data_IF_201869574165
#
_entry.id   IF_201869574165
#
_cell.length_a   1.000
_cell.length_b   1.000
_cell.length_c   1.000
_cell.angle_alpha   90.00
_cell.angle_beta   90.00
_cell.angle_gamma   90.00
#
_symmetry.space_group_name_H-M   'P 1'
#
loop_
_entity.id
_entity.type
_entity.pdbx_description
1 polymer ?
#
# COMPACT_ATOMS: atom_id res chain seq x y z
N UNK A 1 25.71 -9.03 0.77
CA UNK A 1 27.53 -9.04 0.72
C UNK A 1 27.84 -8.82 2.15
N UNK A 2 27.07 -8.53 3.03
CA UNK A 2 27.19 -8.16 4.37
C UNK A 2 27.44 -8.91 5.54
N UNK A 3 26.73 -10.11 4.77
CA UNK A 3 26.74 -11.08 6.29
C UNK A 3 27.40 -12.37 5.70
N UNK A 4 28.14 -13.09 6.47
CA UNK A 4 28.95 -14.27 6.19
C UNK A 4 27.97 -15.42 6.50
N UNK A 5 27.40 -15.09 7.57
CA UNK A 5 26.59 -16.09 7.59
C UNK A 5 25.13 -16.13 7.53
N UNK A 6 24.44 -16.72 7.33
CA UNK A 6 22.80 -16.18 6.97
C UNK A 6 22.26 -16.20 8.74
N UNK A 7 21.39 -15.50 8.93
CA UNK A 7 20.81 -15.22 10.96
C UNK A 7 19.57 -15.81 10.52
N UNK A 8 18.97 -16.01 11.55
CA UNK A 8 17.67 -16.38 11.65
C UNK A 8 16.56 -15.71 11.01
N UNK A 9 15.74 -16.12 10.50
CA UNK A 9 14.63 -15.50 9.57
C UNK A 9 14.19 -14.54 10.85
N UNK A 10 13.92 -14.56 11.70
CA UNK A 10 13.27 -13.01 12.43
C UNK A 10 14.29 -12.12 12.05
N UNK A 11 15.75 -12.25 12.31
CA UNK A 11 16.74 -11.40 12.15
C UNK A 11 16.80 -10.46 10.65
N UNK A 12 16.65 -11.70 9.92
CA UNK A 12 17.35 -11.40 8.35
C UNK A 12 16.03 -10.56 7.94
N UNK A 13 14.79 -10.80 8.24
CA UNK A 13 13.43 -10.29 7.80
C UNK A 13 13.45 -8.46 8.44
N UNK A 14 13.78 -8.25 9.62
CA UNK A 14 14.35 -7.29 10.20
C UNK A 14 15.34 -6.42 9.20
N UNK A 15 16.53 -7.19 9.47
CA UNK A 15 17.35 -6.23 8.20
C UNK A 15 16.96 -6.27 6.44
N UNK A 16 15.92 -6.90 6.12
CA UNK A 16 15.15 -6.77 5.01
C UNK A 16 14.94 -5.26 4.75
N UNK A 17 13.53 -5.12 6.04
CA UNK A 17 12.87 -3.93 6.07
C UNK A 17 13.32 -2.95 6.34
N UNK A 18 14.85 -2.91 7.13
CA UNK A 18 15.60 -1.49 7.48
C UNK A 18 16.19 -1.70 6.05
N UNK A 19 16.54 -2.74 5.27
CA UNK A 19 17.03 -1.88 3.58
C UNK A 19 16.72 -1.81 3.08
N UNK A 20 15.66 -1.97 2.24
CA UNK A 20 14.36 -1.38 1.46
C UNK A 20 14.33 0.45 2.28
N UNK A 21 13.88 0.34 3.35
CA UNK A 21 13.40 1.89 4.47
C UNK A 21 15.10 2.87 3.85
N UNK A 22 15.82 2.17 4.16
CA UNK A 22 16.97 2.66 3.65
C UNK A 22 17.11 3.46 2.00
N UNK A 23 16.80 2.45 1.37
CA UNK A 23 17.22 2.56 -0.04
C UNK A 23 16.11 3.61 -0.77
N UNK A 24 14.89 3.49 0.17
CA UNK A 24 13.72 4.55 -0.33
C UNK A 24 14.10 5.89 0.33
N UNK A 25 14.92 6.08 1.15
CA UNK A 25 15.12 7.38 1.33
C UNK A 25 15.12 7.66 2.96
N UNK A 26 14.52 6.41 3.70
CA UNK A 26 14.44 6.96 4.91
C UNK A 26 15.77 6.90 5.42
N UNK A 27 15.31 8.15 6.91
CA UNK A 27 16.29 8.65 7.65
C UNK A 27 17.19 7.41 8.15
N UNK A 28 18.40 7.91 8.16
CA UNK A 28 19.48 6.22 8.24
C UNK A 28 19.64 6.38 9.58
N UNK A 29 19.37 6.98 10.90
CA UNK A 29 19.57 7.60 11.99
C UNK A 29 18.95 6.46 12.73
N UNK A 30 17.09 7.02 12.31
CA UNK A 30 16.33 6.37 12.74
C UNK A 30 15.57 4.91 12.55
N UNK A 31 16.02 4.51 11.21
CA UNK A 31 16.36 3.43 11.09
C UNK A 31 16.45 2.22 11.22
N UNK A 32 18.58 2.62 11.63
CA UNK A 32 19.41 1.86 12.11
C UNK A 32 18.71 1.55 13.78
N UNK A 33 18.32 3.01 14.05
CA UNK A 33 18.06 2.80 15.66
C UNK A 33 16.86 2.07 16.05
N UNK A 34 15.80 2.28 15.43
CA UNK A 34 14.85 1.43 15.40
C UNK A 34 14.85 -0.45 15.07
N UNK A 35 15.67 -0.64 13.88
CA UNK A 35 16.15 -2.22 13.78
C UNK A 35 16.50 -2.57 15.12
N UNK A 36 17.83 -1.75 16.14
CA UNK A 36 18.38 -2.33 17.28
C UNK A 36 17.95 -2.41 18.25
N UNK A 37 16.66 -1.43 18.08
CA UNK A 37 15.95 -1.58 19.49
C UNK A 37 14.90 -2.94 19.59
N UNK A 38 13.92 -2.85 18.08
CA UNK A 38 13.72 -4.04 18.39
C UNK A 38 13.93 -5.23 18.59
N UNK A 39 14.90 -5.51 18.15
CA UNK A 39 16.25 -6.34 18.04
C UNK A 39 16.74 -6.15 19.56
N UNK A 40 16.90 -5.78 20.38
CA UNK A 40 17.43 -5.57 22.17
C UNK A 40 16.06 -5.97 22.81
N UNK A 41 14.48 -5.26 22.45
CA UNK A 41 13.36 -6.31 23.24
C UNK A 41 13.37 -7.38 22.89
N UNK A 42 14.12 -8.26 21.96
CA UNK A 42 13.92 -9.49 21.54
C UNK A 42 14.76 -10.59 22.82
N UNK A 43 13.73 -11.16 23.45
CA UNK A 43 14.32 -12.43 24.19
C UNK A 43 15.24 -13.36 23.43
N UNK A 44 15.08 -13.26 22.57
CA UNK A 44 16.35 -14.93 21.79
C UNK A 44 17.25 -14.25 20.87
N UNK A 45 16.84 -13.40 20.34
CA UNK A 45 17.61 -12.34 19.49
C UNK A 45 18.42 -11.18 19.70
N UNK A 46 18.37 -10.74 21.17
CA UNK A 46 19.05 -9.62 21.79
C UNK A 46 20.25 -9.08 21.46
N UNK A 47 20.96 -10.26 21.31
CA UNK A 47 22.50 -10.25 21.23
C UNK A 47 23.04 -10.45 19.91
N UNK A 48 22.02 -10.00 19.00
CA UNK A 48 22.40 -9.60 17.67
C UNK A 48 21.98 -8.39 17.06
N UNK A 49 21.78 -7.61 17.97
CA UNK A 49 21.43 -5.86 17.78
C UNK A 49 23.06 -5.09 17.28
N UNK A 50 24.23 -6.01 17.82
CA UNK A 50 25.67 -5.35 17.12
C UNK A 50 25.95 -5.55 15.88
N UNK A 51 25.16 -7.00 15.18
CA UNK A 51 25.27 -7.00 14.17
C UNK A 51 24.60 -6.53 13.21
N UNK A 52 23.49 -6.63 13.43
CA UNK A 52 22.55 -5.58 12.63
C UNK A 52 23.00 -3.83 12.66
N UNK A 53 23.36 -3.40 13.72
CA UNK A 53 24.05 -1.50 13.51
C UNK A 53 25.42 -2.20 12.66
N UNK A 54 26.09 -2.98 12.82
CA UNK A 54 27.33 -2.85 12.03
C UNK A 54 26.82 -2.86 10.22
N UNK A 55 25.67 -4.53 10.07
CA UNK A 55 25.59 -4.28 8.75
C UNK A 55 24.66 -3.39 8.41
N UNK A 56 23.24 -2.54 8.94
CA UNK A 56 22.47 -1.55 8.30
C UNK A 56 23.25 -0.44 8.07
N UNK A 57 24.64 0.22 9.04
CA UNK A 57 25.62 1.29 9.08
C UNK A 57 25.92 1.34 7.23
N UNK A 58 26.30 -0.27 7.18
CA UNK A 58 27.33 -0.65 5.62
C UNK A 58 26.04 -0.07 4.79
N UNK A 59 24.95 -0.61 4.97
CA UNK A 59 24.02 -0.42 3.64
C UNK A 59 23.58 1.02 3.86
N UNK A 60 23.57 1.68 4.82
CA UNK A 60 22.80 3.30 4.81
C UNK A 60 23.89 3.86 4.11
N UNK A 61 25.43 3.65 3.97
CA UNK A 61 26.21 4.64 2.93
C UNK A 61 25.96 4.18 1.58
N UNK A 62 25.30 3.30 0.99
CA UNK A 62 25.17 2.81 -0.06
C UNK A 62 23.96 2.30 -0.80
N UNK A 63 22.69 2.29 -0.52
CA UNK A 63 21.66 1.78 -0.74
C UNK A 63 20.79 2.90 -1.53
N UNK A 64 20.70 3.73 -1.07
CA UNK A 64 19.68 4.64 -2.03
C UNK A 64 20.29 5.00 -3.71
N UNK A 65 22.22 4.54 -4.03
CA UNK A 65 22.32 4.40 -4.97
C UNK A 65 22.66 2.90 -5.60
N UNK A 66 22.54 1.90 -5.14
CA UNK A 66 21.92 0.87 -5.34
C UNK A 66 20.77 0.17 -5.59
N UNK A 67 20.12 0.71 -5.09
CA UNK A 67 18.35 0.62 -5.47
C UNK A 67 17.69 0.96 -7.02
N UNK A 68 18.57 2.47 -7.30
CA UNK A 68 18.66 2.62 -8.62
C UNK A 68 19.10 2.15 -9.68
N UNK A 69 20.05 1.46 -9.39
CA UNK A 69 20.35 0.33 -10.68
C UNK A 69 20.14 -1.07 -10.79
N UNK A 70 19.12 -1.50 -9.22
CA UNK A 70 18.81 -2.96 -9.54
C UNK A 70 17.44 -2.85 -10.69
N UNK A 71 17.39 -3.96 -10.96
CA UNK A 71 16.24 -4.27 -11.87
C UNK A 71 14.95 -4.90 -10.97
N UNK A 72 13.74 -4.31 -11.59
CA UNK A 72 12.66 -4.49 -11.16
C UNK A 72 12.72 -6.33 -10.20
N UNK A 73 12.18 -6.60 -9.27
CA UNK A 73 12.09 -7.78 -8.44
C UNK A 73 10.83 -8.66 -9.86
N UNK A 74 11.24 -9.47 -10.07
CA UNK A 74 10.42 -10.79 -10.98
C UNK A 74 9.36 -11.04 -10.20
N UNK A 75 8.63 -11.38 -10.56
CA UNK A 75 7.08 -12.09 -10.17
C UNK A 75 7.58 -13.59 -9.86
N UNK A 76 7.06 -14.62 -9.23
CA UNK A 76 7.27 -16.03 -9.32
C UNK A 76 7.14 -16.83 -10.60
N UNK A 77 7.94 -17.35 -10.62
CA UNK A 77 8.18 -18.11 -11.92
C UNK A 77 6.45 -18.60 -12.34
N UNK A 78 5.92 -19.65 -11.38
CA UNK A 78 4.40 -20.26 -11.56
C UNK A 78 3.48 -18.31 -11.99
N UNK A 79 3.51 -17.56 -11.84
CA UNK A 79 2.80 -16.51 -11.92
C UNK A 79 3.37 -16.00 -13.69
N UNK A 80 4.82 -15.53 -13.39
CA UNK A 80 5.17 -14.99 -14.24
C UNK A 80 5.03 -15.78 -15.42
N UNK A 81 5.42 -16.79 -16.04
CA UNK A 81 5.34 -17.69 -17.14
C UNK A 81 4.05 -17.41 -17.85
N UNK A 82 2.79 -17.59 -17.02
CA UNK A 82 1.22 -18.11 -17.95
C UNK A 82 1.46 -16.39 -18.56
N UNK A 83 1.65 -15.10 -17.61
CA UNK A 83 1.47 -13.98 -17.78
C UNK A 83 2.15 -13.28 -18.86
N UNK A 84 3.63 -14.34 -19.10
CA UNK A 84 4.72 -14.21 -20.52
C UNK A 84 3.86 -14.35 -21.18
N UNK A 85 3.08 -15.52 -21.52
CA UNK A 85 2.61 -16.53 -22.96
C UNK A 85 1.19 -15.53 -22.96
N UNK A 86 0.86 -14.98 -22.08
CA UNK A 86 -0.67 -14.20 -22.63
C UNK A 86 -0.17 -12.74 -23.26
N UNK A 87 0.85 -12.31 -22.82
CA UNK A 87 0.85 -10.64 -23.03
C UNK A 87 2.44 -10.22 -23.33
N UNK A 88 3.09 -11.25 -23.69
CA UNK A 88 4.63 -10.93 -24.00
C UNK A 88 5.39 -10.89 -22.95
N UNK A 89 6.61 -10.65 -23.43
CA UNK A 89 7.64 -10.67 -22.19
C UNK A 89 7.63 -8.77 -22.04
N UNK A 90 7.65 -8.21 -23.20
CA UNK A 90 7.84 -6.90 -22.97
C UNK A 90 6.72 -6.20 -21.44
N UNK A 91 5.68 -6.50 -22.41
CA UNK A 91 4.45 -6.30 -21.03
C UNK A 91 4.38 -6.86 -19.52
N UNK A 92 5.12 -8.12 -19.92
CA UNK A 92 5.80 -8.80 -18.18
C UNK A 92 6.85 -7.53 -17.41
N UNK A 93 7.57 -7.48 -18.40
CA UNK A 93 8.70 -6.11 -17.75
C UNK A 93 8.01 -5.03 -17.48
N UNK A 94 6.89 -4.77 -18.09
CA UNK A 94 6.22 -3.34 -17.68
C UNK A 94 5.18 -3.36 -16.15
N UNK A 95 4.24 -4.73 -16.50
CA UNK A 95 3.78 -5.12 -14.96
C UNK A 95 4.69 -5.25 -14.00
N UNK A 96 6.01 -5.63 -13.84
CA UNK A 96 6.93 -6.00 -12.77
C UNK A 96 7.25 -4.46 -12.17
N UNK A 97 7.28 -3.32 -12.91
CA UNK A 97 7.94 -2.19 -13.47
C UNK A 97 6.86 -1.57 -12.61
N UNK A 98 5.49 -1.76 -12.82
CA UNK A 98 4.09 -0.94 -11.81
C UNK A 98 3.90 -1.57 -10.51
N UNK A 99 4.28 -2.64 -10.50
CA UNK A 99 4.25 -3.53 -8.96
C UNK A 99 5.83 -2.69 -7.94
N UNK A 100 6.65 -2.62 -8.87
CA UNK A 100 7.33 -1.46 -8.05
C UNK A 100 7.06 0.11 -7.47
N UNK A 101 6.70 0.47 -8.88
CA UNK A 101 6.35 1.36 -8.58
C UNK A 101 5.48 1.84 -7.04
N UNK A 102 4.60 0.82 -6.92
CA UNK A 102 3.26 0.82 -6.07
C UNK A 102 2.36 1.16 -6.51
N UNK A 103 1.09 1.24 -6.12
CA UNK A 103 0.05 1.50 -5.86
C UNK A 103 -0.46 2.86 -5.49
N UNK A 104 -0.95 3.71 -6.44
CA UNK A 104 -1.44 5.11 -6.25
C UNK A 104 -2.21 5.38 -5.25
N UNK A 105 -2.19 6.23 -4.01
CA UNK A 105 -3.51 6.60 -3.23
C UNK A 105 -4.64 6.92 -4.29
N UNK A 106 -5.66 5.99 -3.99
CA UNK A 106 -7.45 6.63 -4.62
C UNK A 106 -8.03 6.84 -3.80
N UNK A 107 -9.09 8.13 -4.05
CA UNK A 107 -9.85 8.27 -2.58
C UNK A 107 -11.38 8.17 -3.13
N UNK A 108 -12.24 7.75 -2.40
CA UNK A 108 -14.07 7.67 -3.24
C UNK A 108 -14.50 9.02 -1.90
N UNK A 109 -15.25 10.10 -2.31
CA UNK A 109 -16.14 11.40 -1.63
C UNK A 109 -17.74 10.78 -1.50
N UNK A 110 -17.75 11.62 -1.00
CA UNK A 110 -19.06 11.64 -0.63
C UNK A 110 -19.97 12.60 -1.45
N UNK A 111 -19.46 13.21 -1.70
CA UNK A 111 -19.62 14.19 -3.06
C UNK A 111 -18.90 14.98 -3.42
N UNK A 112 -18.77 16.17 -3.96
CA UNK A 112 -18.34 17.41 -5.04
C UNK A 112 -16.97 16.73 -5.15
N UNK A 113 -16.86 15.63 -5.86
CA UNK A 113 -15.38 15.19 -6.01
C UNK A 113 -14.29 16.26 -6.85
N UNK A 114 -14.66 17.21 -7.36
CA UNK A 114 -13.76 18.25 -8.16
C UNK A 114 -13.33 19.26 -6.58
N UNK A 115 -14.66 19.71 -5.97
CA UNK A 115 -14.25 20.64 -5.12
C UNK A 115 -12.66 19.80 -4.43
N UNK A 116 -13.16 18.77 -4.20
CA UNK A 116 -12.39 17.63 -3.24
C UNK A 116 -10.89 17.17 -3.92
N UNK A 117 -10.76 17.61 -4.93
CA UNK A 117 -9.60 16.95 -5.94
C UNK A 117 -9.06 18.27 -5.78
N UNK A 118 -9.58 19.34 -5.84
CA UNK A 118 -8.49 21.16 -5.77
C UNK A 118 -7.94 20.82 -4.51
N UNK A 119 -8.83 20.69 -3.29
CA UNK A 119 -8.52 21.21 -1.86
C UNK A 119 -7.26 20.09 -1.24
N UNK A 120 -7.10 18.64 -2.09
CA UNK A 120 -6.59 17.79 -1.59
C UNK A 120 -5.39 17.94 -2.20
N UNK A 121 -4.88 18.71 -3.56
CA UNK A 121 -4.39 18.53 -4.80
C UNK A 121 -4.33 17.14 -5.52
N UNK A 122 -5.39 16.24 -5.70
CA UNK A 122 -5.14 15.03 -6.05
C UNK A 122 -6.31 15.42 -7.67
N UNK A 123 -5.80 14.49 -8.00
CA UNK A 123 -6.20 14.30 -9.93
C UNK A 123 -7.59 13.54 -9.63
N UNK A 124 -8.57 14.14 -10.84
CA UNK A 124 -9.92 13.37 -10.98
C UNK A 124 -9.92 12.15 -11.97
N UNK A 125 -9.95 10.83 -11.42
CA UNK A 125 -10.18 9.91 -12.19
C UNK A 125 -11.16 10.16 -12.82
N UNK A 126 -11.52 9.44 -14.41
CA UNK A 126 -12.30 8.68 -15.30
C UNK A 126 -13.44 8.55 -14.56
N UNK A 127 -13.99 7.95 -13.61
CA UNK A 127 -14.20 7.06 -12.90
C UNK A 127 -14.66 7.86 -11.55
N UNK A 128 -14.37 9.19 -11.25
CA UNK A 128 -14.85 9.90 -10.63
C UNK A 128 -14.52 9.62 -8.85
N UNK A 129 -12.98 9.06 -9.06
CA UNK A 129 -12.30 8.87 -7.74
C UNK A 129 -11.05 9.67 -8.04
N UNK A 130 -10.69 10.36 -6.62
CA UNK A 130 -9.65 11.17 -6.87
C UNK A 130 -8.41 10.45 -6.73
N UNK A 131 -7.34 10.37 -7.23
CA UNK A 131 -5.94 9.96 -7.11
C UNK A 131 -4.76 11.16 -6.41
N UNK A 132 -4.10 10.58 -5.39
CA UNK A 132 -3.29 11.35 -4.66
C UNK A 132 -1.80 11.05 -5.23
N UNK A 133 -0.99 11.60 -5.50
CA UNK A 133 0.30 11.41 -5.34
C UNK A 133 1.05 12.15 -4.51
N UNK A 134 2.23 11.02 -3.66
CA UNK A 134 2.38 11.54 -2.09
C UNK A 134 1.96 12.14 -1.03
N UNK A 135 0.87 11.29 -1.04
CA UNK A 135 -0.10 11.98 -0.01
C UNK A 135 0.09 12.17 1.73
N UNK A 136 1.25 11.51 1.68
CA UNK A 136 1.76 11.63 3.19
C UNK A 136 0.94 10.73 4.41
N UNK A 137 0.79 11.53 5.35
CA UNK A 137 -0.48 10.60 6.06
C UNK A 137 -1.07 10.80 6.40
N UNK A 138 -2.69 9.68 5.59
CA UNK A 138 -3.37 9.86 5.28
C UNK A 138 -4.59 10.26 6.32
N UNK A 139 -3.83 9.74 7.45
CA UNK A 139 -5.37 10.48 8.11
C UNK A 139 -5.05 12.06 8.44
N UNK A 140 -4.13 12.55 8.03
CA UNK A 140 -3.82 14.04 8.33
C UNK A 140 -4.19 15.07 7.37
N UNK A 141 -4.79 14.21 6.31
CA UNK A 141 -5.50 14.87 5.29
C UNK A 141 -6.96 15.67 5.75
N UNK A 142 -7.10 16.76 5.14
CA UNK A 142 -8.08 17.65 5.34
C UNK A 142 -9.44 16.52 4.76
N UNK A 143 -10.78 16.55 5.88
CA UNK A 143 -12.04 15.39 5.76
C UNK A 143 -11.85 14.09 5.97
N UNK A 144 -10.74 13.68 6.35
CA UNK A 144 -11.00 12.30 6.94
C UNK A 144 -11.20 12.07 8.13
N UNK A 145 -11.13 12.77 9.36
CA UNK A 145 -11.45 12.87 10.47
C UNK A 145 -13.40 13.39 10.26
N UNK A 146 -13.85 14.06 9.47
CA UNK A 146 -15.26 14.56 9.18
C UNK A 146 -15.59 13.26 8.29
N UNK A 147 -14.92 12.15 7.89
CA UNK A 147 -15.75 11.16 7.02
C UNK A 147 -16.13 11.79 5.56
N UNK A 148 -15.76 12.31 5.10
CA UNK A 148 -16.14 13.12 3.84
C UNK A 148 -15.14 11.92 2.60
N UNK A 149 -14.68 11.33 2.89
CA UNK A 149 -14.40 10.52 1.79
C UNK A 149 -13.09 9.44 2.43
N UNK A 150 -13.06 8.31 1.71
CA UNK A 150 -12.27 7.18 2.48
C UNK A 150 -11.38 6.40 1.01
N UNK A 151 -10.47 5.82 1.71
CA UNK A 151 -9.45 5.43 0.50
C UNK A 151 -10.27 3.98 -0.05
N UNK A 152 -9.81 3.92 -1.46
CA UNK A 152 -10.50 3.15 -2.11
C UNK A 152 -9.57 3.41 -3.69
N UNK A 153 -9.38 2.13 -3.79
CA UNK A 153 -8.74 1.77 -5.11
C UNK A 153 -9.96 2.35 -6.44
N UNK A 154 -9.66 3.13 -7.38
CA UNK A 154 -10.80 3.03 -8.45
C UNK A 154 -11.30 2.06 -9.45
N UNK A 155 -10.33 1.17 -9.43
CA UNK A 155 -10.89 0.09 -10.01
C UNK A 155 -11.94 -0.79 -8.82
N UNK A 156 -11.87 -0.75 -7.48
CA UNK A 156 -12.82 -1.40 -7.26
C UNK A 156 -13.94 -0.42 -6.70
N UNK A 157 -13.83 0.65 -7.24
CA UNK A 157 -15.23 2.15 -6.60
C UNK A 157 -15.56 1.00 -8.33
N UNK A 158 -15.65 0.98 -9.47
CA UNK A 158 -16.25 0.52 -10.50
C UNK A 158 -17.45 -0.52 -10.18
N UNK A 159 -17.21 -1.43 -9.28
CA UNK A 159 -19.39 -2.11 -9.96
C UNK A 159 -19.98 -1.67 -8.66
N UNK A 160 -19.23 -0.45 -7.92
CA UNK A 160 -20.84 -0.15 -7.41
C UNK A 160 -21.06 1.50 -7.97
N UNK A 161 -20.52 1.78 -8.78
CA UNK A 161 -21.13 3.03 -10.50
C UNK A 161 -21.84 2.22 -11.18
N UNK A 162 -21.20 1.49 -11.36
CA UNK A 162 -21.57 0.60 -12.90
C UNK A 162 -23.11 -0.12 -12.38
N UNK A 163 -23.17 -0.05 -10.90
CA UNK A 163 -25.04 -0.43 -10.26
C UNK A 163 -25.97 0.73 -10.07
N UNK A 164 -25.50 2.01 -10.40
CA UNK A 164 -26.02 3.34 -10.59
C UNK A 164 -27.08 3.56 -9.32
N UNK A 165 -27.20 2.79 -8.37
CA UNK A 165 -27.74 2.99 -7.14
C UNK A 165 -28.40 4.04 -7.03
N UNK A 166 -29.77 4.59 -6.92
CA UNK A 166 -30.99 5.42 -6.98
C UNK A 166 -31.35 5.98 -5.15
N UNK A 167 -31.48 7.23 -4.89
CA UNK A 167 -32.22 7.24 -4.06
C UNK A 167 -33.24 6.35 -3.48
N UNK A 168 -32.98 5.76 -2.20
CA UNK A 168 -34.12 4.96 -1.95
C UNK A 168 -34.21 3.62 -2.39
N UNK A 169 -33.39 3.22 -3.28
CA UNK A 169 -33.09 1.79 -3.45
C UNK A 169 -32.62 1.12 -2.27
N UNK A 170 -32.60 -0.20 -2.88
CA UNK A 170 -32.16 -1.28 -1.62
C UNK A 170 -31.54 -1.97 -2.19
N UNK A 171 -30.23 -2.14 -1.71
CA UNK A 171 -28.71 -3.03 -2.04
C UNK A 171 -28.52 -3.84 -1.05
N UNK A 172 -28.13 -4.79 -1.45
CA UNK A 172 -26.92 -5.82 -0.54
C UNK A 172 -25.40 -5.79 -1.36
N UNK A 173 -25.14 -5.36 -0.42
CA UNK A 173 -23.07 -5.45 -0.35
C UNK A 173 -23.01 -6.91 0.33
N UNK A 174 -22.38 -8.40 -0.29
CA UNK A 174 -22.56 -9.57 0.22
C UNK A 174 -20.97 -9.69 0.75
N UNK A 175 -20.18 -8.85 0.56
CA UNK A 175 -18.62 -8.87 0.92
C UNK A 175 -17.77 -7.77 1.12
N UNK A 176 -18.76 -7.03 2.16
CA UNK A 176 -18.53 -5.44 2.48
C UNK A 176 -17.61 -4.86 3.04
N UNK A 177 -16.93 -5.80 3.33
CA UNK A 177 -15.73 -5.04 4.59
C UNK A 177 -14.35 -5.15 3.95
N UNK A 178 -13.94 -4.02 3.66
CA UNK A 178 -13.86 -2.99 4.27
C UNK A 178 -14.62 -1.98 4.73
N UNK A 179 -15.41 -1.80 3.60
CA UNK A 179 -17.10 -0.94 3.17
C UNK A 179 -16.72 -0.14 2.97
N UNK A 180 -15.68 0.48 1.85
CA UNK A 180 -15.70 1.04 0.53
C UNK A 180 -16.96 0.89 -0.64
N UNK A 181 -17.12 -0.01 -0.96
CA UNK A 181 -18.00 -0.61 -2.08
C UNK A 181 -19.58 0.16 -1.29
N UNK A 182 -19.80 -0.24 -0.10
CA UNK A 182 -20.69 0.06 0.99
C UNK A 182 -21.14 1.67 1.26
N UNK A 183 -20.13 2.27 1.67
CA UNK A 183 -20.10 3.59 1.58
C UNK A 183 -20.46 4.66 0.05
N UNK A 184 -19.92 3.91 -0.81
CA UNK A 184 -19.80 4.74 -2.04
C UNK A 184 -22.08 4.57 -2.53
N UNK A 185 -22.30 3.03 -2.22
CA UNK A 185 -23.75 3.24 -2.42
C UNK A 185 -24.69 3.32 -1.35
N UNK A 186 -24.18 4.15 -0.21
CA UNK A 186 -24.94 4.68 0.99
C UNK A 186 -24.52 5.96 0.29
N UNK A 187 -24.05 6.77 -0.21
CA UNK A 187 -23.71 8.10 -0.84
C UNK A 187 -24.57 8.58 -1.67
N UNK A 188 -25.34 7.41 -2.18
CA UNK A 188 -26.12 7.63 -3.04
C UNK A 188 -27.64 7.74 -2.90
N UNK A 189 -27.81 7.53 -1.59
CA UNK A 189 -29.25 7.81 -0.73
C UNK A 189 -29.85 6.51 -1.14
N UNK A 190 -29.09 5.13 -1.40
CA UNK A 190 -29.57 3.97 -1.81
C UNK A 190 -29.67 3.37 0.25
N UNK A 191 -30.61 2.43 0.37
CA UNK A 191 -30.43 1.91 1.62
C UNK A 191 -29.80 0.60 1.63
N UNK A 192 -28.64 0.09 2.04
CA UNK A 192 -27.71 -0.57 2.14
C UNK A 192 -27.36 -1.31 3.15
N UNK A 193 -27.96 -3.25 2.56
CA UNK A 193 -27.79 -4.07 3.70
C UNK A 193 -26.16 -4.68 3.62
N UNK A 194 -25.43 -4.52 4.32
CA UNK A 194 -24.25 -4.80 4.67
C UNK A 194 -23.71 -5.79 4.85
N UNK A 195 -23.04 -7.25 4.45
CA UNK A 195 -22.87 -8.39 5.12
C UNK A 195 -21.39 -8.68 4.39
N UNK A 196 -20.20 -9.12 5.87
CA UNK A 196 -19.31 -9.90 5.72
C UNK A 196 -18.86 -11.50 6.50
N UNK A 197 -18.32 -12.18 6.26
CA UNK A 197 -18.23 -13.32 6.68
C UNK A 197 -17.08 -12.81 7.68
N UNK A 198 -16.15 -11.70 7.83
CA UNK A 198 -15.28 -11.69 8.79
C UNK A 198 -15.52 -10.37 9.40
N UNK A 199 -15.89 -11.08 10.81
CA UNK A 199 -16.13 -10.13 12.08
C UNK A 199 -15.37 -9.48 12.13
N UNK A 200 -13.85 -9.45 12.15
CA UNK A 200 -12.42 -9.04 12.65
C UNK A 200 -12.03 -7.66 11.57
N UNK A 201 -12.62 -7.99 10.20
CA UNK A 201 -12.62 -6.93 9.32
C UNK A 201 -14.09 -6.15 9.38
N UNK A 202 -15.29 -6.15 9.80
CA UNK A 202 -16.19 -5.39 10.01
C UNK A 202 -16.03 -4.13 11.31
N UNK A 203 -15.39 -4.55 12.31
CA UNK A 203 -14.58 -3.89 13.27
C UNK A 203 -13.93 -2.55 12.49
#
# INVERSE_FOLDING_TARGET
PHLRKEPASYVMNLLRLATIELAQGGDAHGVVNEAVALLSKHKKYGAMKGLANAVLRKIAAEAVEKIKILRAPRLPKWLRGPLTEAYSSEIMGQIELAHLAGAPLDISVKSDAPAWAEKLGGTLTPFGSIRLQDAGQVTALAGFEAGEWWVQDTAAALPAALLKAKMGEKVLDMCCAPGGKTMQLAATGATVTALDASESRLA
#
